data_IF_316313603900
#
_entry.id   IF_316313603900
#
_cell.length_a   1.000
_cell.length_b   1.000
_cell.length_c   1.000
_cell.angle_alpha   90.00
_cell.angle_beta   90.00
_cell.angle_gamma   90.00
#
_symmetry.space_group_name_H-M   'P 1'
#
loop_
_entity.id
_entity.type
_entity.pdbx_description
1 polymer ?
#
# COMPACT_ATOMS: atom_id res chain seq x y z
N UNK A 1 64.41 51.69 6.39
CA UNK A 1 64.11 50.25 6.75
C UNK A 1 62.80 49.96 5.76
N UNK A 2 63.08 49.18 4.81
CA UNK A 2 62.04 48.42 4.04
C UNK A 2 61.56 47.68 4.42
N UNK A 3 59.78 47.06 4.06
CA UNK A 3 59.30 45.64 3.88
C UNK A 3 58.05 46.26 3.85
N UNK A 4 57.61 46.49 2.37
CA UNK A 4 56.02 45.65 2.14
C UNK A 4 55.34 44.88 2.45
N UNK A 5 53.60 45.14 1.92
CA UNK A 5 53.43 44.65 1.01
C UNK A 5 52.57 43.19 1.02
N UNK A 6 51.17 43.24 1.47
CA UNK A 6 50.39 42.45 1.63
C UNK A 6 48.84 42.36 1.73
N UNK A 7 48.56 42.73 0.38
CA UNK A 7 46.75 42.46 0.00
C UNK A 7 46.51 40.94 0.02
N UNK A 8 45.84 40.69 1.22
CA UNK A 8 45.18 39.48 1.12
C UNK A 8 43.49 39.67 0.46
N UNK A 9 43.70 39.34 -0.58
CA UNK A 9 42.17 38.58 -1.31
C UNK A 9 41.52 38.01 -0.56
N UNK A 10 40.37 38.46 -0.14
CA UNK A 10 39.21 37.49 0.38
C UNK A 10 38.69 36.49 -0.08
N UNK A 11 39.34 35.32 -0.66
CA UNK A 11 38.59 34.49 -1.13
C UNK A 11 36.96 34.33 -0.61
N UNK A 12 36.57 34.41 -1.59
CA UNK A 12 34.84 34.11 -1.41
C UNK A 12 35.02 32.70 -1.79
N UNK A 13 34.41 32.00 -1.12
CA UNK A 13 34.31 30.64 -1.05
C UNK A 13 32.94 30.62 -1.25
N UNK A 14 32.94 30.34 -3.06
CA UNK A 14 31.14 30.34 -3.59
C UNK A 14 31.14 28.76 -3.19
N UNK A 15 29.88 28.65 -3.14
CA UNK A 15 29.00 27.07 -2.51
C UNK A 15 29.22 26.41 -3.41
N UNK A 16 29.88 25.00 -3.85
CA UNK A 16 29.74 24.21 -4.79
C UNK A 16 27.92 24.15 -4.52
N UNK A 17 26.81 24.01 -5.77
CA UNK A 17 25.69 23.57 -5.97
C UNK A 17 25.56 22.66 -6.88
N UNK A 18 25.95 21.12 -6.52
CA UNK A 18 25.68 20.06 -7.10
C UNK A 18 25.40 18.68 -6.64
N UNK A 19 25.06 18.65 -5.22
CA UNK A 19 24.67 17.78 -5.14
C UNK A 19 22.87 17.71 -4.85
N UNK A 20 22.64 18.56 -4.30
CA UNK A 20 20.94 19.00 -3.76
C UNK A 20 19.72 18.69 -4.50
N UNK A 21 20.07 17.99 -6.34
CA UNK A 21 19.33 18.87 -7.56
C UNK A 21 18.21 17.23 -7.66
N UNK A 22 19.28 16.05 -7.55
CA UNK A 22 18.94 14.80 -7.42
C UNK A 22 18.74 14.34 -6.54
N UNK A 23 18.54 14.63 -5.37
CA UNK A 23 17.76 14.48 -3.86
C UNK A 23 16.24 14.98 -3.80
N UNK A 24 16.28 16.08 -4.42
CA UNK A 24 15.02 16.76 -4.53
C UNK A 24 14.00 16.49 -5.74
N UNK A 25 14.84 16.00 -6.46
CA UNK A 25 13.72 15.45 -7.84
C UNK A 25 13.06 14.12 -7.57
N UNK A 26 14.06 13.28 -6.43
CA UNK A 26 13.52 11.69 -6.33
C UNK A 26 12.35 11.78 -5.25
N UNK A 27 12.59 13.18 -3.93
CA UNK A 27 11.48 13.22 -3.50
C UNK A 27 9.72 13.78 -3.98
N UNK A 28 10.62 14.76 -4.51
CA UNK A 28 9.01 15.19 -5.46
C UNK A 28 8.68 14.09 -6.17
N UNK A 29 9.27 13.19 -6.69
CA UNK A 29 8.47 12.10 -7.93
C UNK A 29 7.89 11.31 -6.87
N UNK A 30 8.55 10.96 -5.98
CA UNK A 30 7.76 9.85 -4.86
C UNK A 30 6.72 10.47 -4.45
N UNK A 31 6.34 11.72 -4.19
CA UNK A 31 5.34 11.98 -3.27
C UNK A 31 4.42 11.87 -4.63
N UNK A 32 4.47 12.32 -5.93
CA UNK A 32 3.79 12.60 -6.52
C UNK A 32 2.75 11.06 -6.96
N UNK A 33 3.99 10.24 -7.03
CA UNK A 33 3.51 8.91 -7.29
C UNK A 33 2.60 8.52 -5.85
N UNK A 34 2.64 8.90 -4.97
CA UNK A 34 1.84 8.61 -3.38
C UNK A 34 0.67 9.51 -3.46
N UNK A 35 0.58 10.74 -4.21
CA UNK A 35 -0.86 11.33 -4.49
C UNK A 35 -1.76 10.91 -5.73
N UNK A 36 -0.94 10.43 -6.39
CA UNK A 36 -1.67 9.80 -8.20
C UNK A 36 -2.32 8.36 -6.70
N UNK A 37 -1.57 7.54 -6.11
CA UNK A 37 -1.89 6.25 -5.83
C UNK A 37 -3.47 6.47 -4.46
N UNK A 38 -3.26 7.73 -4.01
CA UNK A 38 -4.77 8.36 -3.01
C UNK A 38 -5.86 8.44 -3.75
N UNK A 39 -5.17 9.60 -5.20
CA UNK A 39 -6.26 9.74 -5.80
C UNK A 39 -6.90 8.54 -6.64
N UNK A 40 -6.42 7.63 -6.99
CA UNK A 40 -6.55 6.57 -7.48
C UNK A 40 -7.57 5.62 -6.64
N UNK A 41 -7.64 5.44 -4.86
CA UNK A 41 -8.17 5.30 -4.52
C UNK A 41 -9.53 5.51 -3.95
N UNK A 42 -9.32 7.02 -4.08
CA UNK A 42 -10.80 7.65 -4.08
C UNK A 42 -11.59 7.33 -5.37
N UNK A 43 -11.40 7.06 -6.54
CA UNK A 43 -11.86 6.99 -7.49
C UNK A 43 -12.66 5.10 -7.51
N UNK A 44 -11.44 4.57 -7.38
CA UNK A 44 -12.06 2.76 -6.63
C UNK A 44 -13.39 2.82 -5.94
N UNK A 45 -13.05 3.60 -4.53
CA UNK A 45 -14.00 3.69 -3.34
C UNK A 45 -15.49 3.89 -4.31
N UNK A 46 -15.16 5.55 -5.49
CA UNK A 46 -16.98 5.42 -5.82
C UNK A 46 -16.86 4.36 -6.75
N UNK A 47 -16.31 3.71 -7.51
CA UNK A 47 -17.00 2.64 -8.80
C UNK A 47 -17.17 1.13 -8.13
N UNK A 48 -16.75 0.78 -6.94
CA UNK A 48 -16.80 -0.18 -5.97
C UNK A 48 -18.26 0.03 -5.14
N UNK A 49 -18.86 1.24 -4.65
CA UNK A 49 -19.90 1.86 -3.81
C UNK A 49 -20.85 1.44 -4.84
N UNK A 50 -20.79 2.23 -6.27
CA UNK A 50 -21.86 1.84 -7.25
C UNK A 50 -22.03 0.71 -7.92
N UNK A 51 -21.03 -0.77 -7.82
CA UNK A 51 -21.38 -1.77 -7.61
C UNK A 51 -21.76 -2.35 -6.44
N UNK A 52 -22.40 -1.80 -5.52
CA UNK A 52 -22.65 -2.38 -4.28
C UNK A 52 -21.56 -3.28 -3.88
N UNK A 53 -20.32 -2.79 -3.48
CA UNK A 53 -19.19 -3.43 -2.08
C UNK A 53 -19.51 -2.80 -1.02
N UNK A 54 -19.59 -3.19 -0.15
CA UNK A 54 -19.50 -3.05 1.49
C UNK A 54 -18.22 -2.29 1.52
N UNK A 55 -18.45 -1.27 2.42
CA UNK A 55 -16.81 -0.35 3.20
C UNK A 55 -15.94 -1.46 3.73
N UNK A 56 -16.81 -2.50 4.22
CA UNK A 56 -15.41 -3.42 4.98
C UNK A 56 -14.69 -4.04 3.75
N UNK A 57 -15.23 -4.42 2.41
CA UNK A 57 -14.60 -5.35 1.92
C UNK A 57 -13.85 -4.04 0.68
N UNK A 58 -14.21 -2.88 0.71
CA UNK A 58 -12.97 -1.96 0.19
C UNK A 58 -12.38 -1.66 0.84
N UNK A 59 -12.55 -1.29 2.39
CA UNK A 59 -11.03 -1.32 3.27
C UNK A 59 -10.12 -2.29 2.96
N UNK A 60 -10.88 -3.50 3.34
CA UNK A 60 -10.03 -4.80 2.61
C UNK A 60 -9.08 -4.95 1.83
N UNK A 61 -10.31 -4.32 0.73
CA UNK A 61 -8.82 -4.51 -0.54
C UNK A 61 -8.25 -3.50 -0.55
N UNK A 62 -7.87 -2.58 -0.54
CA UNK A 62 -7.27 -1.30 -0.30
C UNK A 62 -5.64 -1.68 0.86
N UNK A 63 -6.23 -2.24 1.90
CA UNK A 63 -5.38 -2.42 3.23
C UNK A 63 -4.94 -3.36 2.53
N UNK A 64 -5.04 -4.52 1.75
CA UNK A 64 -4.56 -5.81 1.21
C UNK A 64 -3.65 -5.29 0.35
N UNK A 65 -4.07 -4.70 -0.70
CA UNK A 65 -3.31 -3.89 -1.88
C UNK A 65 -1.82 -2.91 -1.28
N UNK A 66 -1.88 -2.57 -0.43
CA UNK A 66 -1.04 -1.17 0.44
C UNK A 66 0.02 -2.47 1.44
N UNK A 67 -0.29 -3.30 1.55
CA UNK A 67 0.18 -4.37 2.30
C UNK A 67 1.30 -5.03 1.89
N UNK A 68 0.59 -5.78 0.61
CA UNK A 68 1.01 -6.68 -0.26
C UNK A 68 2.04 -5.70 -1.25
N UNK A 69 1.97 -4.35 -1.39
CA UNK A 69 2.81 -3.62 -2.26
C UNK A 69 4.20 -3.21 -1.42
N UNK A 70 3.84 -3.55 -0.13
CA UNK A 70 4.62 -2.98 1.27
C UNK A 70 4.49 -0.74 1.37
N UNK A 71 3.40 -0.51 0.17
CA UNK A 71 2.80 0.80 1.31
C UNK A 71 2.44 0.95 2.35
N UNK A 72 2.46 -0.02 3.20
CA UNK A 72 2.04 0.40 4.52
C UNK A 72 2.22 -1.63 5.11
N UNK A 73 3.01 -1.08 6.19
CA UNK A 73 3.70 -2.39 6.96
C UNK A 73 2.36 -2.78 7.94
N UNK A 74 2.15 -4.38 8.10
CA UNK A 74 1.25 -4.63 9.20
C UNK A 74 1.61 -4.17 10.68
N UNK A 75 0.96 -3.90 11.11
CA UNK A 75 1.57 -3.22 12.76
C UNK A 75 1.48 -4.21 13.53
N UNK A 76 2.41 -4.26 14.19
CA UNK A 76 3.25 -5.31 14.99
C UNK A 76 5.04 -4.66 15.98
N UNK A 77 5.63 -5.77 16.02
CA UNK A 77 6.72 -5.24 16.91
C UNK A 77 8.20 -6.21 16.33
N UNK A 78 9.34 -6.16 16.39
CA UNK A 78 10.35 -6.87 16.50
C UNK A 78 10.69 -7.35 17.62
N UNK A 79 10.93 -8.58 17.85
CA UNK A 79 11.83 -9.07 19.60
C UNK A 79 12.77 -10.34 18.68
N UNK A 80 14.28 -9.85 18.95
CA UNK A 80 14.78 -10.85 18.49
C UNK A 80 15.25 -10.94 17.23
N UNK A 81 14.84 -10.29 16.26
CA UNK A 81 14.55 -10.09 14.60
C UNK A 81 13.93 -11.30 14.18
N UNK A 82 12.61 -11.57 15.24
CA UNK A 82 11.01 -12.09 14.77
C UNK A 82 10.28 -10.90 14.71
N UNK A 83 8.78 -11.42 13.88
CA UNK A 83 8.15 -10.15 14.03
C UNK A 83 6.78 -10.60 14.44
N UNK A 84 6.35 -9.97 15.31
CA UNK A 84 5.27 -10.55 16.18
C UNK A 84 4.12 -9.11 15.60
N UNK A 85 2.68 -9.59 14.59
CA UNK A 85 1.81 -8.89 14.78
C UNK A 85 0.84 -8.38 16.06
N UNK A 86 0.48 -7.24 15.65
CA UNK A 86 -0.42 -6.57 16.46
C UNK A 86 -1.54 -6.89 16.47
N UNK A 87 -2.33 -7.33 15.04
CA UNK A 87 -3.43 -8.05 14.62
C UNK A 87 -3.29 -9.45 14.93
N UNK A 88 -4.28 -9.74 15.75
CA UNK A 88 -4.89 -11.14 16.23
C UNK A 88 -5.59 -12.02 15.54
N UNK A 89 -5.83 -11.99 14.17
CA UNK A 89 -6.78 -12.68 13.25
C UNK A 89 -6.08 -14.42 13.31
N UNK A 90 -7.05 -15.27 13.02
CA UNK A 90 -6.64 -16.52 12.86
C UNK A 90 -5.85 -16.69 11.94
N UNK A 91 -5.11 -16.00 10.88
CA UNK A 91 -3.64 -16.20 10.10
C UNK A 91 -2.59 -16.10 10.62
N UNK A 92 -2.96 -14.87 11.66
CA UNK A 92 -1.55 -14.61 12.46
C UNK A 92 -1.47 -15.50 13.74
N UNK A 93 -2.50 -15.55 13.90
CA UNK A 93 -2.61 -16.89 15.74
C UNK A 93 -1.57 -18.38 15.20
N UNK A 94 -2.05 -18.87 13.79
CA UNK A 94 -1.41 -20.19 13.01
C UNK A 94 -0.07 -19.96 12.91
N UNK A 95 0.25 -18.40 13.18
CA UNK A 95 1.74 -18.37 12.37
C UNK A 95 2.94 -17.80 12.94
N UNK A 96 3.18 -18.49 14.27
CA UNK A 96 4.13 -18.56 15.00
C UNK A 96 5.51 -18.26 14.84
N UNK A 97 6.61 -17.17 14.83
CA UNK A 97 8.08 -16.95 14.60
C UNK A 97 9.15 -17.65 15.20
N UNK A 98 9.95 -18.65 14.73
CA UNK A 98 10.73 -19.24 14.75
C UNK A 98 12.21 -18.20 14.58
N UNK A 99 13.26 -19.19 15.19
CA UNK A 99 14.87 -19.05 14.95
C UNK A 99 15.13 -18.93 13.48
N UNK A 100 14.09 -19.90 12.96
CA UNK A 100 14.72 -20.25 10.97
C UNK A 100 13.87 -19.48 10.33
N UNK A 101 12.39 -19.62 10.38
CA UNK A 101 11.14 -18.63 10.08
C UNK A 101 11.38 -17.40 11.04
N UNK A 102 11.70 -16.30 11.22
CA UNK A 102 11.56 -14.81 12.21
C UNK A 102 10.21 -14.18 11.62
N UNK A 103 9.83 -13.98 10.19
CA UNK A 103 8.68 -13.36 9.09
C UNK A 103 7.25 -14.10 8.89
N UNK A 104 6.97 -15.22 9.87
CA UNK A 104 5.68 -15.86 9.37
C UNK A 104 4.31 -14.77 9.28
N UNK A 105 4.65 -14.46 10.87
CA UNK A 105 2.75 -13.71 10.71
C UNK A 105 3.30 -12.09 9.67
N UNK A 106 4.39 -11.57 9.49
CA UNK A 106 4.72 -10.69 8.65
C UNK A 106 4.03 -11.34 7.44
N UNK A 107 4.19 -12.33 6.70
CA UNK A 107 3.53 -12.64 5.75
C UNK A 107 2.13 -13.12 5.72
N UNK A 108 1.47 -13.53 6.94
CA UNK A 108 0.15 -13.94 7.08
C UNK A 108 -0.40 -12.58 7.12
N UNK A 109 0.02 -11.60 7.66
CA UNK A 109 -0.80 -10.14 7.74
C UNK A 109 -0.89 -9.43 6.40
N UNK A 110 -0.25 -9.88 5.59
CA UNK A 110 -0.31 -9.46 3.64
C UNK A 110 -1.08 -10.35 3.42
N UNK A 111 -2.03 -11.24 4.06
CA UNK A 111 -2.76 -11.97 2.97
C UNK A 111 -4.48 -10.86 3.02
N UNK A 112 -4.78 -11.30 1.95
CA UNK A 112 -6.40 -10.91 2.01
C UNK A 112 -6.98 -11.44 2.61
N UNK A 113 -7.24 -12.41 3.13
CA UNK A 113 -7.77 -12.91 4.36
C UNK A 113 -7.63 -12.70 5.88
N UNK A 114 -6.73 -12.08 6.05
CA UNK A 114 -6.30 -11.59 7.15
C UNK A 114 -6.83 -10.25 7.31
N UNK A 115 -6.70 -9.47 6.06
CA UNK A 115 -7.40 -8.09 5.77
C UNK A 115 -8.55 -8.30 6.24
N UNK A 116 -9.79 -9.03 5.21
CA UNK A 116 -10.86 -9.69 5.49
C UNK A 116 -11.21 -9.16 6.79
N UNK A 117 -10.81 -10.98 7.84
CA UNK A 117 -11.02 -10.23 9.20
C UNK A 117 -10.81 -9.33 9.63
N UNK A 118 -9.88 -8.45 9.82
CA UNK A 118 -9.60 -7.22 10.55
C UNK A 118 -10.53 -6.25 9.97
N UNK A 119 -11.37 -6.18 8.65
CA UNK A 119 -11.97 -4.99 8.38
C UNK A 119 -13.50 -6.10 8.00
N UNK A 120 -13.80 -6.66 8.76
CA UNK A 120 -15.31 -7.41 8.88
C UNK A 120 -15.54 -8.02 7.23
N UNK A 121 -15.06 -8.25 6.57
CA UNK A 121 -15.31 -8.45 5.07
C UNK A 121 -15.69 -9.87 4.98
N UNK A 122 -17.19 -10.54 5.05
CA UNK A 122 -17.44 -11.37 4.17
C UNK A 122 -17.05 -12.71 3.53
N UNK A 123 -16.56 -12.02 2.51
CA UNK A 123 -15.83 -12.04 1.16
C UNK A 123 -14.95 -12.16 0.38
N UNK A 124 -13.79 -12.87 1.09
CA UNK A 124 -11.92 -12.96 1.05
C UNK A 124 -12.06 -12.45 -1.10
N UNK A 125 -13.35 -13.39 -1.50
CA UNK A 125 -12.89 -13.06 -2.84
C UNK A 125 -12.90 -11.64 -3.89
N UNK A 126 -13.93 -10.72 -2.80
CA UNK A 126 -14.83 -10.11 -3.37
C UNK A 126 -13.33 -8.77 -2.56
N UNK A 127 -12.76 -8.66 -1.58
CA UNK A 127 -11.18 -8.46 -1.13
C UNK A 127 -10.49 -8.85 -2.27
N UNK A 128 -10.17 -9.75 -3.02
CA UNK A 128 -9.29 -9.82 -3.92
C UNK A 128 -8.93 -8.98 -5.27
N UNK A 129 -10.46 -8.84 -5.66
CA UNK A 129 -10.82 -8.48 -6.32
C UNK A 129 -10.94 -6.87 -6.37
N UNK A 130 -11.52 -5.84 -5.70
CA UNK A 130 -11.00 -4.89 -5.00
C UNK A 130 -9.78 -4.39 -5.23
N UNK A 131 -9.19 -5.52 -4.42
CA UNK A 131 -7.44 -5.21 -5.08
C UNK A 131 -6.74 -5.12 -5.97
N UNK A 132 -7.24 -6.26 -7.17
CA UNK A 132 -7.19 -6.18 -8.13
C UNK A 132 -7.52 -5.18 -8.98
N UNK A 133 -8.79 -4.80 -9.04
CA UNK A 133 -9.65 -3.24 -9.51
C UNK A 133 -8.24 -2.20 -9.18
N UNK A 134 -8.14 -1.86 -8.06
CA UNK A 134 -6.88 -0.93 -7.83
C UNK A 134 -5.80 -1.16 -8.34
N UNK A 135 -5.17 -2.24 -8.11
CA UNK A 135 -4.10 -2.43 -9.25
C UNK A 135 -4.10 -2.17 -10.57
N UNK A 136 -5.04 -2.23 -11.02
CA UNK A 136 -5.31 -1.97 -12.58
C UNK A 136 -5.46 -0.68 -12.88
N UNK A 137 -6.37 0.01 -12.13
CA UNK A 137 -6.09 1.69 -11.94
C UNK A 137 -4.70 2.43 -11.69
N UNK A 138 -4.39 1.84 -10.87
CA UNK A 138 -2.31 2.20 -10.57
C UNK A 138 -1.94 2.15 -11.71
N UNK A 139 -2.39 1.00 -12.69
CA UNK A 139 -1.59 0.95 -14.33
C UNK A 139 -2.02 1.85 -15.19
N UNK A 140 -3.21 2.44 -14.85
CA UNK A 140 -4.04 3.38 -15.85
C UNK A 140 -4.82 2.34 -17.14
N UNK A 141 -4.87 1.51 -16.35
CA UNK A 141 -5.90 0.67 -17.52
C UNK A 141 -7.68 1.05 -17.50
N UNK A 142 -8.35 0.78 -18.25
CA UNK A 142 -9.74 1.30 -18.50
C UNK A 142 -10.02 1.37 -17.68
N UNK A 143 -11.22 2.66 -16.99
CA UNK A 143 -11.90 2.27 -16.09
C UNK A 143 -13.58 1.58 -16.43
N UNK A 144 -13.68 1.43 -17.82
CA UNK A 144 -14.86 0.34 -17.91
C UNK A 144 -14.69 -1.04 -17.70
N UNK A 145 -13.08 -0.97 -18.02
CA UNK A 145 -12.77 -2.72 -17.49
C UNK A 145 -12.72 -3.30 -16.09
N UNK A 146 -12.42 -2.13 -15.26
CA UNK A 146 -12.16 -1.79 -14.21
C UNK A 146 -14.39 -2.20 -13.36
N UNK A 147 -14.65 -1.56 -14.16
CA UNK A 147 -15.96 -1.44 -13.67
C UNK A 147 -16.91 -2.94 -13.81
N UNK A 148 -16.22 -3.79 -15.60
CA UNK A 148 -16.82 -5.07 -15.72
C UNK A 148 -15.77 -6.45 -14.66
N UNK A 149 -14.64 -5.72 -14.38
CA UNK A 149 -14.35 -6.45 -13.40
C UNK A 149 -15.17 -6.79 -11.72
N UNK A 150 -15.65 -5.65 -11.61
CA UNK A 150 -16.27 -5.47 -10.07
C UNK A 150 -17.75 -5.88 -10.30
N UNK A 151 -18.45 -5.85 -11.25
CA UNK A 151 -19.66 -6.37 -11.58
C UNK A 151 -19.76 -7.84 -11.43
N UNK A 152 -18.70 -8.51 -12.37
CA UNK A 152 -18.04 -9.91 -12.37
C UNK A 152 -18.56 -10.13 -10.51
N UNK A 153 -17.77 -9.64 -9.67
CA UNK A 153 -17.76 -10.11 -8.47
C UNK A 153 -19.10 -10.42 -7.94
N UNK A 154 -19.98 -8.81 -7.90
CA UNK A 154 -21.27 -8.87 -7.32
C UNK A 154 -22.74 -9.67 -7.75
N UNK A 155 -22.50 -9.62 -9.65
CA UNK A 155 -23.45 -11.07 -10.14
C UNK A 155 -22.96 -12.49 -9.71
N UNK A 156 -21.77 -12.75 -8.99
CA UNK A 156 -20.94 -14.11 -8.32
C UNK A 156 -22.20 -14.05 -6.85
N UNK A 157 -22.27 -12.99 -6.56
CA UNK A 157 -22.86 -12.82 -4.96
C UNK A 157 -23.92 -13.28 -5.18
N UNK A 158 -25.23 -12.74 -6.14
CA UNK A 158 -26.40 -12.85 -6.13
C UNK A 158 -26.43 -13.93 -6.41
N UNK A 159 -25.89 -14.99 -7.65
CA UNK A 159 -25.50 -16.17 -7.88
C UNK A 159 -25.87 -17.35 -6.77
N UNK A 160 -24.72 -16.61 -6.05
CA UNK A 160 -24.78 -17.97 -4.89
C UNK A 160 -25.77 -17.47 -3.34
N UNK A 161 -26.33 -16.22 -3.88
CA UNK A 161 -27.70 -15.97 -2.54
C UNK A 161 -28.74 -16.75 -3.53
N UNK A 162 -28.83 -16.56 -4.50
CA UNK A 162 -29.85 -17.36 -4.91
C UNK A 162 -29.94 -19.41 -4.97
N UNK A 163 -29.17 -19.85 -4.72
CA UNK A 163 -28.75 -20.83 -4.93
C UNK A 163 -28.81 -21.52 -3.41
N UNK A 164 -29.14 -20.46 -2.48
CA UNK A 164 -29.04 -21.39 -0.80
C UNK A 164 -30.54 -21.20 -0.39
N UNK A 165 -31.38 -20.01 -1.13
CA UNK A 165 -32.93 -19.94 -0.89
C UNK A 165 -33.78 -21.30 -1.50
#
# INVERSE_FOLDING_TARGET
MTHQIGDVEAAVASPTPIASSKANRTRTEADERRQKVEVTKLALKALARDAHYTDAEIQAGIAFSDRKSRRTNPPGRFVDKKFYASEYTTATKSSVPTRRWPYPQLLAARTAGHCAEIHQADDVSNVRRVCLALDRLIRNEIVADVEKLLNKGIKARLARSVAVA
#
